data_IF_390730868636
#
_entry.id   IF_390730868636
#
_cell.length_a   1.000
_cell.length_b   1.000
_cell.length_c   1.000
_cell.angle_alpha   90.00
_cell.angle_beta   90.00
_cell.angle_gamma   90.00
#
_symmetry.space_group_name_H-M   'P 1'
#
loop_
_entity.id
_entity.type
_entity.pdbx_description
1 polymer ?
#
# COMPACT_ATOMS: atom_id res chain seq x y z
N UNK A 1 7.89 -11.45 21.52
CA UNK A 1 7.36 -10.70 20.23
C UNK A 1 8.07 -9.33 20.00
N UNK A 2 8.53 -9.33 19.40
CA UNK A 2 9.53 -8.01 18.43
C UNK A 2 8.62 -7.13 18.51
N UNK A 3 8.39 -5.84 18.98
CA UNK A 3 8.05 -4.79 19.34
C UNK A 3 8.47 -4.23 17.91
N UNK A 4 7.24 -3.76 16.98
CA UNK A 4 7.90 -3.29 15.76
C UNK A 4 7.65 -1.61 15.82
N UNK A 5 9.23 -1.27 15.03
CA UNK A 5 9.46 0.44 15.51
C UNK A 5 8.36 1.15 14.59
N UNK A 6 8.11 0.67 13.89
CA UNK A 6 6.65 1.14 12.88
C UNK A 6 5.79 0.71 12.47
N UNK A 7 4.87 0.70 12.55
CA UNK A 7 3.56 0.41 11.17
C UNK A 7 2.69 0.92 10.46
N UNK A 8 2.55 0.83 9.64
CA UNK A 8 1.81 2.00 8.58
C UNK A 8 0.33 1.92 8.76
N UNK A 9 0.01 0.84 9.06
CA UNK A 9 -1.20 0.39 9.66
C UNK A 9 -2.23 0.45 10.67
N UNK A 10 -1.09 1.44 12.01
CA UNK A 10 -1.67 1.43 13.25
C UNK A 10 -1.56 3.87 13.24
N UNK A 11 -2.38 3.90 13.20
CA UNK A 11 -2.74 5.57 13.15
C UNK A 11 -1.24 6.59 14.29
N UNK A 12 -0.95 5.56 15.34
CA UNK A 12 0.14 5.82 16.40
C UNK A 12 1.21 6.11 15.24
N UNK A 13 1.99 5.51 14.46
CA UNK A 13 2.68 5.70 14.11
C UNK A 13 2.30 6.48 12.14
N UNK A 14 1.40 6.49 11.68
CA UNK A 14 0.94 6.84 10.42
C UNK A 14 -0.46 7.68 10.27
N UNK A 15 -0.73 8.58 10.30
CA UNK A 15 -2.13 9.76 9.95
C UNK A 15 -1.81 10.45 8.84
N UNK A 16 -3.03 10.25 8.65
CA UNK A 16 -4.31 9.54 8.02
C UNK A 16 -4.04 7.72 8.15
N UNK A 17 -4.51 7.06 8.30
CA UNK A 17 -4.68 5.64 7.70
C UNK A 17 -4.67 5.89 5.99
N UNK A 18 -3.96 4.98 5.23
CA UNK A 18 -4.00 4.56 4.03
C UNK A 18 -3.82 5.29 2.93
N UNK A 19 -4.44 5.96 1.68
CA UNK A 19 -4.42 6.76 0.95
C UNK A 19 -4.37 8.37 1.38
N UNK A 20 -4.09 9.45 1.03
CA UNK A 20 -4.11 10.18 1.06
C UNK A 20 -4.53 11.66 -0.57
N UNK A 21 -5.14 12.41 0.10
CA UNK A 21 -5.21 13.52 -1.13
C UNK A 21 -4.25 14.01 -1.32
N UNK A 22 -3.79 14.27 -2.54
CA UNK A 22 -2.76 15.62 -2.96
C UNK A 22 -3.08 16.63 -2.45
N UNK A 23 -1.55 17.56 -1.63
CA UNK A 23 -1.44 18.13 -1.06
C UNK A 23 -1.57 17.92 0.28
N UNK A 24 -1.88 16.34 0.90
CA UNK A 24 -2.50 16.37 2.52
C UNK A 24 -1.37 16.10 3.80
N UNK A 25 -1.21 16.66 4.21
CA UNK A 25 -0.25 16.56 5.36
C UNK A 25 -0.58 14.90 6.04
N UNK A 26 1.13 14.40 6.12
CA UNK A 26 0.80 13.15 6.93
C UNK A 26 2.01 12.78 8.25
N UNK A 27 1.25 12.67 8.96
CA UNK A 27 2.03 12.62 10.36
C UNK A 27 2.86 11.49 10.68
N UNK A 28 3.81 11.19 10.51
CA UNK A 28 4.57 10.19 11.15
C UNK A 28 5.41 10.25 12.56
N UNK A 29 5.53 9.12 13.26
CA UNK A 29 5.98 8.53 14.54
C UNK A 29 6.84 7.52 14.09
N UNK A 30 8.23 7.28 14.68
CA UNK A 30 9.29 5.99 14.32
C UNK A 30 9.27 6.31 16.19
N UNK A 31 9.35 4.79 16.56
CA UNK A 31 9.69 4.43 17.76
C UNK A 31 10.45 3.57 17.91
N UNK A 32 12.27 4.02 18.13
CA UNK A 32 12.68 2.83 17.82
C UNK A 32 12.68 1.86 19.21
N UNK A 33 13.21 1.17 19.23
CA UNK A 33 13.36 -0.39 20.61
C UNK A 33 13.91 0.80 21.43
N UNK A 34 13.43 0.25 23.29
CA UNK A 34 14.14 1.21 24.34
C UNK A 34 15.43 0.72 24.76
N UNK A 35 16.38 1.85 24.18
CA UNK A 35 17.57 1.91 24.93
C UNK A 35 18.30 1.51 22.94
N UNK A 36 17.89 1.64 22.21
CA UNK A 36 18.46 2.07 20.94
C UNK A 36 18.88 3.36 20.83
N UNK A 37 19.85 3.33 20.45
CA UNK A 37 21.29 4.90 20.22
C UNK A 37 21.22 5.13 19.03
N UNK A 38 19.77 5.29 18.19
CA UNK A 38 19.58 6.25 17.20
C UNK A 38 19.48 7.57 17.90
N UNK A 39 20.10 8.57 16.56
CA UNK A 39 20.83 9.76 17.24
C UNK A 39 19.90 10.85 16.51
N UNK A 40 19.27 10.44 14.95
CA UNK A 40 18.96 10.74 13.82
C UNK A 40 18.15 10.11 13.61
N UNK A 41 16.87 10.70 13.26
CA UNK A 41 15.36 9.96 11.95
C UNK A 41 15.33 10.64 11.24
N UNK A 42 15.44 9.90 9.56
CA UNK A 42 14.97 10.68 8.71
C UNK A 42 13.92 9.63 8.17
N UNK A 43 12.55 10.45 7.17
CA UNK A 43 11.26 9.94 6.10
C UNK A 43 12.33 10.13 5.04
N UNK A 44 12.67 9.32 4.25
CA UNK A 44 12.87 9.52 2.90
C UNK A 44 11.49 8.92 1.62
N UNK A 45 11.32 9.76 1.49
CA UNK A 45 10.21 9.89 0.04
C UNK A 45 10.35 10.04 -1.49
N UNK A 46 10.41 9.20 -2.33
CA UNK A 46 10.33 9.76 -3.56
C UNK A 46 8.78 9.29 -4.46
N UNK A 47 8.36 9.93 -5.30
CA UNK A 47 7.38 9.14 -6.49
C UNK A 47 7.89 7.94 -7.23
N UNK A 48 7.15 7.09 -7.71
CA UNK A 48 7.35 6.54 -8.51
C UNK A 48 8.09 6.73 -9.73
N UNK A 49 8.09 7.60 -10.32
CA UNK A 49 8.69 8.89 -11.40
C UNK A 49 9.41 9.32 -11.45
N UNK A 50 9.46 9.81 -9.65
CA UNK A 50 10.23 10.80 -9.42
C UNK A 50 11.81 10.69 -9.31
N UNK A 51 12.59 11.62 -10.16
CA UNK A 51 14.19 11.68 -9.89
C UNK A 51 14.91 11.85 -8.28
N UNK A 52 13.94 12.26 -7.91
CA UNK A 52 14.58 12.85 -6.60
C UNK A 52 13.73 12.55 -5.33
N UNK A 53 15.00 12.43 -3.98
CA UNK A 53 13.93 12.04 -2.78
C UNK A 53 13.78 13.27 -2.05
N UNK A 54 12.49 13.17 -1.27
CA UNK A 54 12.34 14.02 -0.38
C UNK A 54 13.05 13.64 0.99
N UNK A 55 13.37 14.55 1.84
CA UNK A 55 13.94 13.93 3.00
C UNK A 55 13.47 14.54 4.05
N UNK A 56 12.49 14.24 4.78
CA UNK A 56 11.89 14.88 6.31
C UNK A 56 12.91 14.48 7.57
N UNK A 57 13.10 15.57 8.18
CA UNK A 57 13.95 15.00 9.16
C UNK A 57 12.72 15.05 10.57
N UNK A 58 13.01 13.97 11.13
CA UNK A 58 12.20 13.81 12.53
C UNK A 58 12.55 14.16 13.50
N UNK A 59 11.53 14.83 14.33
CA UNK A 59 12.18 15.97 16.09
C UNK A 59 12.33 15.13 16.88
N UNK A 60 12.97 14.29 17.94
CA UNK A 60 13.06 13.71 19.03
C UNK A 60 12.16 13.97 20.01
N UNK A 61 10.89 13.52 20.62
CA UNK A 61 10.68 13.53 21.81
C UNK A 61 10.35 12.28 22.65
N UNK A 62 10.28 12.97 23.77
CA UNK A 62 10.24 11.63 25.03
C UNK A 62 8.57 11.31 25.13
N UNK A 63 8.23 10.30 25.23
CA UNK A 63 7.18 9.37 25.54
C UNK A 63 7.51 8.35 26.31
N UNK A 64 6.30 7.99 27.42
CA UNK A 64 6.75 7.53 28.52
C UNK A 64 7.98 6.67 28.78
N UNK A 65 9.08 7.58 28.80
CA UNK A 65 9.84 7.43 29.09
C UNK A 65 11.09 6.67 27.74
N UNK A 66 10.16 6.52 26.64
CA UNK A 66 10.97 6.20 25.45
C UNK A 66 11.43 7.52 24.80
N UNK A 67 12.26 8.02 23.65
CA UNK A 67 12.92 8.28 22.25
C UNK A 67 11.83 7.97 21.35
N UNK A 68 10.79 9.08 20.97
CA UNK A 68 9.95 8.66 19.28
C UNK A 68 10.40 10.33 18.68
N UNK A 69 10.32 9.61 17.21
CA UNK A 69 10.97 10.47 15.81
C UNK A 69 9.43 11.02 15.60
N UNK A 70 9.01 12.39 15.77
CA UNK A 70 7.65 12.72 14.49
C UNK A 70 8.35 14.01 13.52
N UNK A 71 7.24 13.62 12.31
CA UNK A 71 7.68 14.83 11.28
C UNK A 71 6.29 14.59 10.45
N UNK A 72 6.42 15.47 9.68
CA UNK A 72 5.11 15.63 9.10
C UNK A 72 5.54 15.92 7.29
N UNK A 73 5.06 15.14 6.81
CA UNK A 73 5.49 15.02 5.32
C UNK A 73 4.14 15.65 4.53
N UNK A 74 4.77 16.14 3.45
CA UNK A 74 3.14 16.93 2.89
C UNK A 74 3.36 16.06 1.49
N UNK A 75 2.30 15.79 1.01
CA UNK A 75 1.99 14.77 -0.33
C UNK A 75 2.21 15.76 -1.42
N UNK A 76 2.74 15.07 -2.85
CA UNK A 76 3.27 15.75 -3.80
C UNK A 76 1.25 16.44 -4.47
N UNK A 77 1.27 17.31 -4.79
CA UNK A 77 0.09 17.86 -5.49
C UNK A 77 -0.55 17.20 -6.69
N UNK A 78 0.60 16.42 -7.13
CA UNK A 78 -0.04 15.60 -8.07
C UNK A 78 -0.57 14.21 -7.83
N UNK A 79 -1.27 13.49 -8.37
CA UNK A 79 -1.56 11.91 -8.03
C UNK A 79 -0.58 11.13 -8.41
N UNK A 80 0.11 10.61 -7.27
CA UNK A 80 1.50 9.55 -7.36
C UNK A 80 0.97 7.97 -6.30
N UNK A 81 2.38 7.26 -6.83
CA UNK A 81 2.64 6.46 -5.59
C UNK A 81 3.97 6.96 -5.30
N UNK A 82 3.72 7.42 -4.10
CA UNK A 82 4.97 7.45 -3.07
C UNK A 82 5.75 6.76 -2.27
N UNK A 83 6.63 6.18 -2.67
CA UNK A 83 7.66 5.02 -1.62
C UNK A 83 8.20 5.59 -0.94
N UNK A 84 7.84 5.41 0.24
CA UNK A 84 8.99 6.04 1.91
C UNK A 84 9.79 4.89 2.67
N UNK A 85 10.70 4.81 3.20
CA UNK A 85 11.42 4.17 4.31
C UNK A 85 11.77 5.37 5.17
N UNK A 86 12.31 4.99 6.25
CA UNK A 86 13.37 5.51 7.47
C UNK A 86 14.59 5.34 7.33
N UNK A 87 15.65 6.55 7.76
CA UNK A 87 17.18 6.42 7.67
C UNK A 87 17.28 6.74 8.86
N UNK A 88 18.43 5.86 9.48
CA UNK A 88 18.81 6.09 11.01
C UNK A 88 19.90 6.63 10.65
N UNK A 89 20.33 7.23 11.88
CA UNK A 89 22.15 7.91 12.23
C UNK A 89 22.11 7.08 13.83
N UNK A 90 23.17 6.33 14.18
CA UNK A 90 23.65 5.90 15.24
C UNK A 90 24.77 6.62 15.81
N UNK A 91 24.70 6.78 17.42
CA UNK A 91 25.54 6.98 18.13
C UNK A 91 27.19 6.76 17.93
N UNK A 92 27.31 5.44 17.04
CA UNK A 92 28.75 5.27 17.02
C UNK A 92 28.92 5.74 15.39
N UNK A 93 28.23 6.60 14.79
CA UNK A 93 28.30 7.31 13.38
C UNK A 93 28.05 6.53 12.28
N UNK A 94 27.35 5.31 12.54
CA UNK A 94 26.50 4.06 11.42
C UNK A 94 25.16 5.08 11.16
N UNK A 95 25.29 4.07 9.86
CA UNK A 95 23.86 4.70 9.71
C UNK A 95 22.89 3.48 8.88
N UNK A 96 21.96 3.21 9.00
CA UNK A 96 21.17 2.35 8.49
C UNK A 96 19.81 2.28 7.97
N UNK A 97 18.64 1.50 7.14
CA UNK A 97 17.70 1.60 6.73
C UNK A 97 16.37 1.06 7.80
N UNK A 98 15.73 1.35 7.74
CA UNK A 98 13.89 0.72 8.54
C UNK A 98 12.87 0.58 7.06
N UNK A 99 12.95 -0.30 6.63
CA UNK A 99 11.83 -0.57 5.71
C UNK A 99 10.77 -1.89 6.28
N UNK A 100 9.80 -1.78 5.22
CA UNK A 100 8.81 -3.56 5.73
C UNK A 100 9.57 -4.48 6.70
N UNK A 101 11.03 -5.12 5.75
CA UNK A 101 11.73 -5.67 6.10
C UNK A 101 12.77 -5.61 7.57
N UNK A 102 12.30 -4.78 7.93
CA UNK A 102 13.31 -3.77 9.37
C UNK A 102 14.01 -3.08 9.18
N UNK A 103 15.45 -3.20 10.02
CA UNK A 103 16.69 -2.91 10.03
C UNK A 103 17.59 -3.31 8.93
N UNK A 104 17.80 -2.73 7.93
CA UNK A 104 18.66 -2.77 6.80
C UNK A 104 19.93 -2.26 6.01
N UNK A 105 20.79 -2.71 5.58
CA UNK A 105 21.53 -1.56 4.73
C UNK A 105 20.46 -0.52 3.81
N UNK A 106 20.80 0.31 3.49
CA UNK A 106 20.23 1.18 2.06
C UNK A 106 19.92 0.30 1.06
N UNK A 107 20.68 -0.71 0.41
CA UNK A 107 20.50 -1.55 -0.89
C UNK A 107 19.63 -2.65 -0.66
N UNK A 108 18.85 -2.72 0.73
CA UNK A 108 18.06 -3.81 1.32
C UNK A 108 16.89 -3.09 1.46
N UNK A 109 16.75 -2.49 1.18
CA UNK A 109 15.52 -1.50 2.47
C UNK A 109 14.17 -1.82 1.27
N UNK A 110 13.35 -2.24 1.89
CA UNK A 110 12.08 -2.41 1.18
C UNK A 110 10.75 -1.48 1.88
N UNK A 111 10.73 -0.31 1.17
CA UNK A 111 10.17 1.02 1.40
C UNK A 111 8.59 0.46 1.48
N UNK A 112 7.59 1.22 2.09
CA UNK A 112 6.10 1.33 1.85
C UNK A 112 5.92 2.03 1.10
N UNK A 113 4.52 1.99 0.46
CA UNK A 113 4.04 2.18 -0.37
C UNK A 113 2.82 3.54 0.37
N UNK A 114 2.86 5.13 -0.59
CA UNK A 114 1.79 5.83 0.21
C UNK A 114 1.07 6.20 -0.99
N UNK A 115 -0.44 5.91 -1.17
CA UNK A 115 -0.90 6.58 -2.70
C UNK A 115 -1.65 7.65 -2.42
N UNK A 116 -1.31 8.66 -3.32
CA UNK A 116 -1.80 10.00 -3.45
C UNK A 116 -2.68 10.50 -4.47
N UNK A 117 -4.16 10.59 -4.30
CA UNK A 117 -5.08 10.89 -5.16
C UNK A 117 -5.99 11.86 -5.33
N UNK A 118 -6.49 12.07 -6.40
CA UNK A 118 -6.83 13.50 -6.56
C UNK A 118 -8.52 13.38 -5.65
N UNK A 119 -8.87 14.48 -4.55
CA UNK A 119 -9.80 14.35 -4.26
C UNK A 119 -11.31 15.10 -4.31
N UNK A 120 -11.02 15.41 -5.99
CA UNK A 120 -11.94 15.99 -6.46
C UNK A 120 -13.16 15.26 -7.05
N UNK A 121 -12.37 14.21 -7.21
CA UNK A 121 -13.04 12.49 -8.19
C UNK A 121 -13.77 11.93 -6.43
N UNK A 122 -14.85 12.77 -6.20
CA UNK A 122 -15.43 11.78 -5.14
C UNK A 122 -16.43 10.40 -5.33
N UNK A 123 -16.25 8.94 -4.73
CA UNK A 123 -16.83 8.23 -4.97
C UNK A 123 -17.92 8.61 -3.95
N UNK A 124 -19.55 8.29 -4.64
CA UNK A 124 -20.78 8.24 -3.97
C UNK A 124 -20.62 8.34 -2.77
N UNK A 125 -21.19 8.94 -1.93
CA UNK A 125 -21.61 9.21 -0.21
C UNK A 125 -21.92 8.06 0.52
N UNK A 126 -23.02 6.62 -0.59
CA UNK A 126 -23.51 5.48 -0.31
C UNK A 126 -22.57 4.27 -0.56
N UNK A 127 -20.97 4.46 -1.10
CA UNK A 127 -20.54 3.90 -1.70
C UNK A 127 -19.94 3.24 -0.60
N UNK A 128 -19.78 1.98 -0.13
CA UNK A 128 -18.27 1.73 1.36
C UNK A 128 -19.51 1.29 2.32
N UNK A 129 -21.12 1.48 2.42
CA UNK A 129 -21.55 2.21 3.54
C UNK A 129 -22.37 0.81 3.53
N UNK A 130 -22.25 0.03 2.70
CA UNK A 130 -23.06 -1.24 2.24
C UNK A 130 -22.51 -2.69 1.78
N UNK A 131 -22.55 -3.61 1.20
CA UNK A 131 -22.53 -4.80 1.29
C UNK A 131 -22.22 -4.33 -0.60
N UNK A 132 -20.90 -4.43 -1.23
CA UNK A 132 -20.41 -4.36 -2.39
C UNK A 132 -20.92 -6.00 -3.05
N UNK A 133 -21.85 -6.33 -3.94
CA UNK A 133 -21.30 -7.43 -4.49
C UNK A 133 -21.37 -7.54 -5.98
N UNK A 134 -20.11 -8.14 -6.17
CA UNK A 134 -19.32 -8.25 -7.36
C UNK A 134 -20.00 -9.67 -8.33
N UNK A 135 -20.88 -9.40 -9.52
CA UNK A 135 -21.21 -10.69 -9.86
C UNK A 135 -20.58 -10.79 -11.67
N UNK A 136 -19.74 -12.13 -11.72
CA UNK A 136 -19.37 -12.25 -13.18
C UNK A 136 -20.19 -13.54 -13.56
N UNK A 137 -20.99 -12.62 -14.48
CA UNK A 137 -22.37 -13.57 -15.50
C UNK A 137 -21.64 -14.91 -15.60
N UNK A 138 -20.92 -15.21 -15.91
CA UNK A 138 -20.36 -16.08 -16.92
C UNK A 138 -19.87 -17.75 -15.70
N UNK A 139 -19.87 -17.01 -14.79
CA UNK A 139 -19.15 -17.57 -13.51
C UNK A 139 -20.31 -18.09 -12.42
N UNK A 140 -21.51 -17.53 -12.46
CA UNK A 140 -22.16 -17.16 -11.61
C UNK A 140 -24.04 -17.75 -11.23
N UNK A 141 -24.04 -18.00 -12.62
CA UNK A 141 -24.83 -18.88 -12.96
C UNK A 141 -25.28 -19.53 -14.50
N UNK A 142 -25.40 -20.53 -14.69
CA UNK A 142 -26.00 -20.97 -16.23
C UNK A 142 -28.23 -21.05 -15.94
N UNK A 143 -28.62 -20.48 -17.23
CA UNK A 143 -30.08 -20.39 -17.00
C UNK A 143 -30.34 -21.77 -17.62
N UNK A 144 -30.29 -21.70 -19.01
CA UNK A 144 -30.37 -22.85 -19.61
C UNK A 144 -29.47 -23.42 -20.72
N UNK A 145 -29.30 -24.42 -20.89
CA UNK A 145 -28.80 -25.15 -21.96
C UNK A 145 -28.66 -24.56 -23.43
N UNK A 146 -29.79 -24.24 -23.80
CA UNK A 146 -30.38 -22.86 -25.30
C UNK A 146 -29.29 -21.78 -24.95
N UNK A 147 -29.44 -21.23 -23.91
CA UNK A 147 -28.07 -19.60 -23.85
C UNK A 147 -27.25 -20.32 -23.66
N UNK A 148 -26.81 -21.23 -22.84
CA UNK A 148 -25.15 -21.81 -22.73
C UNK A 148 -24.64 -22.15 -24.77
N UNK A 149 -25.51 -22.57 -25.05
CA UNK A 149 -25.18 -23.10 -26.31
C UNK A 149 -24.94 -21.61 -27.45
N UNK A 150 -26.42 -21.04 -27.14
CA UNK A 150 -25.88 -19.86 -27.91
C UNK A 150 -24.86 -19.05 -27.89
N UNK A 151 -24.45 -18.57 -26.28
CA UNK A 151 -23.25 -17.88 -25.78
C UNK A 151 -22.06 -18.59 -26.64
N UNK A 152 -21.89 -20.25 -26.32
CA UNK A 152 -20.34 -20.84 -27.15
C UNK A 152 -20.72 -20.65 -28.87
N UNK A 153 -21.90 -20.81 -29.60
CA UNK A 153 -21.75 -20.44 -30.83
C UNK A 153 -21.50 -18.93 -31.08
N UNK A 154 -21.65 -17.89 -30.19
CA UNK A 154 -21.08 -16.41 -30.56
C UNK A 154 -19.81 -16.73 -30.35
N UNK A 155 -19.06 -16.85 -29.75
CA UNK A 155 -17.84 -17.21 -29.17
C UNK A 155 -17.19 -17.71 -30.52
N UNK A 156 -17.77 -19.52 -30.78
CA UNK A 156 -17.09 -19.96 -31.73
C UNK A 156 -16.76 -19.25 -32.82
N UNK A 157 -18.10 -18.06 -33.84
CA UNK A 157 -17.96 -17.26 -34.69
C UNK A 157 -16.94 -16.13 -34.38
N UNK A 158 -16.23 -15.77 -32.97
CA UNK A 158 -15.51 -14.77 -32.93
C UNK A 158 -14.10 -15.43 -33.30
N UNK A 159 -14.03 -16.99 -33.48
CA UNK A 159 -12.93 -17.90 -33.20
C UNK A 159 -12.10 -17.89 -31.90
N UNK A 160 -12.97 -17.80 -31.07
CA UNK A 160 -12.81 -17.76 -29.63
C UNK A 160 -12.43 -20.09 -29.33
N UNK A 161 -11.58 -20.25 -28.62
CA UNK A 161 -11.61 -21.25 -27.82
C UNK A 161 -13.02 -21.33 -26.95
N UNK A 162 -13.72 -22.05 -26.91
CA UNK A 162 -14.59 -22.18 -25.89
C UNK A 162 -14.63 -23.37 -25.21
N UNK A 163 -14.55 -23.59 -23.36
CA UNK A 163 -14.33 -24.91 -22.86
C UNK A 163 -15.68 -24.79 -21.95
N UNK A 164 -16.62 -25.82 -22.03
CA UNK A 164 -18.13 -25.88 -21.06
C UNK A 164 -17.62 -26.85 -20.32
N UNK A 165 -17.69 -26.18 -18.89
CA UNK A 165 -17.04 -27.08 -17.87
C UNK A 165 -18.15 -27.71 -17.19
N UNK A 166 -18.26 -29.47 -16.88
CA UNK A 166 -19.23 -30.11 -16.78
C UNK A 166 -19.49 -29.77 -15.47
N UNK A 167 -18.91 -29.67 -14.77
CA UNK A 167 -18.85 -29.28 -13.20
C UNK A 167 -18.51 -28.10 -12.76
N UNK A 168 -18.80 -27.31 -11.41
CA UNK A 168 -18.70 -26.13 -11.16
C UNK A 168 -17.87 -26.13 -10.24
N UNK A 169 -17.10 -27.35 -10.04
CA UNK A 169 -15.61 -27.47 -8.94
C UNK A 169 -14.50 -27.53 -9.71
N UNK A 170 -14.82 -27.83 -11.58
CA UNK A 170 -13.78 -28.56 -12.12
C UNK A 170 -12.69 -27.10 -12.53
N UNK A 171 -11.36 -27.63 -12.25
CA UNK A 171 -10.33 -25.94 -12.40
C UNK A 171 -10.32 -25.32 -13.69
N UNK A 172 -10.42 -24.47 -13.86
CA UNK A 172 -9.50 -23.39 -14.73
C UNK A 172 -8.94 -23.49 -15.23
N UNK A 173 -8.43 -24.50 -16.53
CA UNK A 173 -7.13 -24.13 -16.83
C UNK A 173 -6.91 -22.88 -17.85
N UNK A 174 -5.69 -22.04 -17.36
CA UNK A 174 -5.62 -21.02 -18.12
C UNK A 174 -4.64 -21.39 -19.18
N UNK A 175 -5.05 -21.15 -20.53
CA UNK A 175 -4.02 -21.19 -21.50
C UNK A 175 -3.19 -20.15 -21.62
N UNK A 176 -2.05 -20.09 -21.67
CA UNK A 176 -1.03 -19.14 -21.57
C UNK A 176 -0.70 -18.66 -22.96
#
# INVERSE_FOLDING_TARGET
>A
MSTKWFDPRDLLFKSPFGAVPCGADVSFCFRPERGAAVTRCELLAHGEFADQWTTVELTPAQEDGHVVYRGIFTAPDDVELVWYHFRLSWADGGTSCYGKNGLCAWDAVEPWQLTVYDDTHKSPAWFGRGVTYQIFPDRFARDSSATAQRGMEHHRRMEQTVHAHADWEEPVEWQA
#
